data_IF_720775621901
#
_entry.id   IF_720775621901
#
_cell.length_a   1.000
_cell.length_b   1.000
_cell.length_c   1.000
_cell.angle_alpha   90.00
_cell.angle_beta   90.00
_cell.angle_gamma   90.00
#
_symmetry.space_group_name_H-M   'P 1'
#
loop_
_entity.id
_entity.type
_entity.pdbx_description
1 polymer ?
#
# COMPACT_ATOMS: atom_id res chain seq x y z
N UNK A 1 -0.63 -15.23 7.13
CA UNK A 1 -1.33 -13.73 8.58
C UNK A 1 -2.18 -14.76 9.77
N UNK A 2 -2.21 -14.15 11.21
CA UNK A 2 -3.42 -14.35 12.01
C UNK A 2 -4.28 -13.59 11.49
N UNK A 3 -5.25 -14.03 11.64
CA UNK A 3 -6.58 -12.95 11.61
C UNK A 3 -6.74 -12.73 13.44
N UNK A 4 -6.72 -11.62 13.50
CA UNK A 4 -6.31 -10.48 15.10
C UNK A 4 -8.49 -10.83 15.27
N UNK A 5 -9.45 -11.04 14.33
CA UNK A 5 -10.86 -10.95 15.26
C UNK A 5 -10.95 -12.38 15.42
N UNK A 6 -10.39 -13.35 15.18
CA UNK A 6 -10.35 -14.61 15.85
C UNK A 6 -9.96 -14.84 17.62
N UNK A 7 -8.85 -13.58 17.36
CA UNK A 7 -8.00 -14.20 18.51
C UNK A 7 -8.77 -12.70 19.67
N UNK A 8 -8.69 -11.54 19.23
CA UNK A 8 -9.21 -10.59 19.91
C UNK A 8 -10.17 -9.73 19.14
N UNK A 9 -11.42 -9.98 19.21
CA UNK A 9 -11.94 -8.95 18.65
C UNK A 9 -12.48 -7.58 18.82
N UNK A 10 -12.26 -7.03 20.08
CA UNK A 10 -12.56 -6.12 19.93
C UNK A 10 -11.42 -5.47 19.88
N UNK A 11 -10.22 -5.58 20.20
CA UNK A 11 -9.08 -4.88 19.73
C UNK A 11 -8.71 -4.59 18.26
N UNK A 12 -9.51 -5.73 17.32
CA UNK A 12 -9.63 -5.98 15.94
C UNK A 12 -10.53 -4.86 15.95
N UNK A 13 -11.88 -4.63 16.18
CA UNK A 13 -12.81 -3.49 15.84
C UNK A 13 -11.96 -2.54 16.26
N UNK A 14 -11.72 -1.96 17.38
CA UNK A 14 -11.22 -0.52 17.60
C UNK A 14 -9.74 -0.23 16.59
N UNK A 15 -9.07 -1.06 16.15
CA UNK A 15 -8.45 -0.83 15.10
C UNK A 15 -8.49 -0.43 13.97
N UNK A 16 -9.66 -1.40 13.30
CA UNK A 16 -10.61 -1.50 12.22
C UNK A 16 -11.12 0.56 12.35
N UNK A 17 -11.81 0.58 13.32
CA UNK A 17 -12.54 1.77 13.36
C UNK A 17 -11.33 3.23 13.28
N UNK A 18 -10.14 2.90 14.24
CA UNK A 18 -9.36 3.78 13.53
C UNK A 18 -8.70 4.29 12.51
N UNK A 19 -8.45 2.96 11.61
CA UNK A 19 -7.93 2.98 10.12
C UNK A 19 -8.86 3.78 9.16
N UNK A 20 -10.42 3.04 9.55
CA UNK A 20 -11.33 3.69 8.52
C UNK A 20 -11.33 5.60 8.87
N UNK A 21 -11.39 5.94 10.51
CA UNK A 21 -10.96 6.93 10.65
C UNK A 21 -10.44 7.99 9.76
N UNK A 22 -9.04 7.54 9.58
CA UNK A 22 -7.90 7.65 8.96
C UNK A 22 -8.00 7.38 7.58
N UNK A 23 -8.77 6.91 6.98
CA UNK A 23 -8.98 7.00 5.70
C UNK A 23 -10.23 7.93 5.28
N UNK A 24 -11.36 7.90 6.19
CA UNK A 24 -11.76 9.39 5.89
C UNK A 24 -10.84 10.68 5.80
N UNK A 25 -10.59 10.98 6.88
CA UNK A 25 -9.61 12.20 6.78
C UNK A 25 -8.23 12.52 5.22
N UNK A 26 -7.98 11.03 4.89
CA UNK A 26 -6.96 10.93 4.02
C UNK A 26 -8.04 10.93 2.83
N UNK A 27 -8.85 10.99 2.23
CA UNK A 27 -10.30 11.04 1.38
C UNK A 27 -10.57 12.73 1.12
N UNK A 28 -10.51 13.18 2.57
CA UNK A 28 -10.75 14.74 2.70
C UNK A 28 -9.50 15.72 2.31
N UNK A 29 -8.17 15.07 2.28
CA UNK A 29 -6.90 15.60 2.02
C UNK A 29 -6.32 16.06 3.44
N UNK A 30 -6.88 15.89 4.60
CA UNK A 30 -6.62 16.39 6.14
C UNK A 30 -4.99 15.38 6.49
N UNK A 31 -4.28 14.98 5.76
CA UNK A 31 -2.96 14.14 5.16
C UNK A 31 -2.38 14.15 7.02
N UNK A 32 -2.46 14.96 7.58
CA UNK A 32 -1.47 15.36 9.03
C UNK A 32 -2.62 13.79 9.77
N UNK A 33 -3.76 14.77 10.09
CA UNK A 33 -4.98 13.76 10.68
C UNK A 33 -5.12 12.36 10.36
N UNK A 34 -4.89 12.03 9.04
CA UNK A 34 -4.54 10.58 8.43
C UNK A 34 -3.56 9.71 9.09
N UNK A 35 -2.39 10.44 8.86
CA UNK A 35 -0.68 10.05 9.83
C UNK A 35 -1.09 9.58 11.26
N UNK A 36 -1.44 10.46 12.19
CA UNK A 36 -2.09 10.52 13.47
C UNK A 36 -2.64 9.03 13.41
N UNK A 37 -4.05 8.81 12.75
CA UNK A 37 -4.61 7.29 13.05
C UNK A 37 -3.90 6.36 12.47
N UNK A 38 -3.36 6.35 11.12
CA UNK A 38 -2.66 5.10 10.90
C UNK A 38 -1.48 5.24 11.87
N UNK A 39 -0.86 5.64 12.39
CA UNK A 39 0.10 5.75 13.41
C UNK A 39 -0.58 4.86 14.55
N UNK A 40 -1.79 5.29 15.11
CA UNK A 40 -2.25 4.76 16.24
C UNK A 40 -2.36 3.49 16.51
N UNK A 41 -3.18 2.86 14.73
CA UNK A 41 -4.05 2.09 14.38
C UNK A 41 -2.59 0.69 14.87
N UNK A 42 -1.31 1.41 14.08
CA UNK A 42 -0.24 0.62 13.89
C UNK A 42 0.27 -0.06 15.29
N UNK A 43 0.42 1.46 16.10
CA UNK A 43 0.63 0.85 17.43
C UNK A 43 0.03 0.15 18.44
N UNK A 44 -1.42 -0.06 18.24
CA UNK A 44 -2.23 -0.82 18.56
C UNK A 44 -1.71 -2.53 18.42
N UNK A 45 -1.02 -2.64 17.28
CA UNK A 45 -1.08 -3.86 16.65
C UNK A 45 0.09 -4.80 17.72
N UNK A 46 -0.54 -5.60 18.30
CA UNK A 46 0.78 -6.63 18.91
C UNK A 46 1.87 -7.39 18.14
N UNK A 47 2.97 -7.34 18.94
CA UNK A 47 4.05 -7.83 18.32
C UNK A 47 3.98 -9.26 18.40
N UNK A 48 4.82 -9.93 17.07
CA UNK A 48 5.63 -9.44 15.95
C UNK A 48 4.44 -8.49 14.80
N UNK A 49 4.21 -7.62 14.92
CA UNK A 49 2.96 -6.30 13.85
C UNK A 49 3.29 -7.08 12.65
N UNK A 50 3.78 -7.78 11.99
CA UNK A 50 3.89 -8.06 9.89
C UNK A 50 3.39 -9.36 10.63
N UNK A 51 2.94 -10.08 11.02
CA UNK A 51 2.19 -11.68 11.26
C UNK A 51 0.87 -11.24 11.52
N UNK A 52 -0.07 -10.40 11.71
CA UNK A 52 -0.77 -9.73 11.75
C UNK A 52 -1.60 -9.27 9.65
N UNK A 53 -3.10 -9.74 9.86
CA UNK A 53 -3.84 -9.20 8.64
C UNK A 53 -4.04 -7.79 8.59
N UNK A 54 -4.25 -7.23 9.65
CA UNK A 54 -4.87 -5.52 9.84
C UNK A 54 -3.33 -4.86 9.40
N UNK A 55 -2.11 -5.81 9.24
CA UNK A 55 -1.05 -4.64 9.30
C UNK A 55 -0.38 -4.32 7.66
N UNK A 56 -1.21 -5.65 6.67
CA UNK A 56 -1.53 -5.14 5.35
C UNK A 56 -2.17 -3.88 4.96
N UNK A 57 -3.17 -4.25 5.30
CA UNK A 57 -3.87 -2.95 5.08
C UNK A 57 -3.56 -0.94 5.78
N UNK A 58 -2.90 -1.41 6.91
CA UNK A 58 -2.68 0.16 7.77
C UNK A 58 -1.54 0.09 6.47
N UNK A 59 -0.44 -0.40 6.03
CA UNK A 59 0.88 -0.31 5.43
C UNK A 59 0.53 0.17 3.98
N UNK A 60 -0.57 -0.37 3.63
CA UNK A 60 -1.46 0.19 2.13
C UNK A 60 -2.01 1.45 2.48
N UNK A 61 -2.29 1.80 3.01
CA UNK A 61 -2.96 3.02 3.70
C UNK A 61 -1.84 4.35 3.97
N UNK A 62 -0.59 3.88 4.64
CA UNK A 62 0.42 4.39 4.34
C UNK A 62 1.03 4.84 3.45
N UNK A 63 1.26 3.95 2.37
CA UNK A 63 2.00 3.97 1.04
C UNK A 63 0.91 5.03 0.29
N UNK A 64 -0.22 4.40 0.82
CA UNK A 64 -1.11 5.80 -0.59
C UNK A 64 -0.80 6.77 -0.20
N UNK A 65 -0.93 7.17 1.38
CA UNK A 65 -0.71 8.68 1.91
C UNK A 65 0.63 9.64 1.55
N UNK A 66 1.28 8.64 1.67
CA UNK A 66 2.81 9.14 1.54
C UNK A 66 3.12 9.49 0.03
N UNK A 67 2.38 8.52 -1.08
CA UNK A 67 2.34 9.05 -2.63
C UNK A 67 1.62 9.97 -3.25
N UNK A 68 0.59 10.78 -1.95
CA UNK A 68 -0.48 11.67 -2.02
C UNK A 68 0.16 12.86 -1.57
N UNK A 69 1.33 12.71 -0.50
CA UNK A 69 2.53 13.84 -0.40
C UNK A 69 3.92 13.99 -1.39
N UNK A 70 4.17 12.84 -1.83
CA UNK A 70 4.91 12.69 -2.72
C UNK A 70 6.44 12.69 -1.75
N UNK A 71 6.15 12.06 -0.50
CA UNK A 71 7.38 11.63 0.15
C UNK A 71 7.61 10.24 -0.47
N UNK A 72 8.34 9.96 -1.58
CA UNK A 72 8.77 8.30 -2.02
C UNK A 72 9.31 7.44 -1.45
N UNK A 73 10.53 8.36 -0.41
CA UNK A 73 11.08 7.28 0.09
C UNK A 73 10.55 6.71 1.47
N UNK A 74 9.52 7.33 2.18
CA UNK A 74 8.69 7.12 3.11
C UNK A 74 7.40 6.05 2.55
N UNK A 75 7.10 6.48 1.28
CA UNK A 75 6.19 5.33 0.99
C UNK A 75 6.31 4.29 0.34
N UNK A 76 7.71 4.39 -0.18
CA UNK A 76 8.91 2.61 -0.49
C UNK A 76 8.75 1.71 0.40
N UNK A 77 9.09 2.43 2.12
CA UNK A 77 9.03 1.46 2.83
C UNK A 77 8.03 1.41 3.45
N UNK A 78 6.65 1.89 3.61
CA UNK A 78 5.60 1.10 4.03
C UNK A 78 4.85 0.03 2.53
N UNK A 79 5.13 0.31 1.73
CA UNK A 79 4.89 -0.35 0.63
C UNK A 79 5.60 -1.69 0.09
N UNK A 80 7.20 -1.94 0.65
CA UNK A 80 7.57 -3.01 1.30
C UNK A 80 6.91 -3.91 2.23
N UNK A 81 6.62 -3.52 3.27
CA UNK A 81 5.99 -3.73 4.51
C UNK A 81 4.78 -4.77 4.20
N UNK A 82 3.51 -3.50 2.47
CA UNK A 82 2.66 -4.15 2.38
C UNK A 82 2.75 -5.41 1.25
N UNK A 83 3.69 -5.14 0.90
CA UNK A 83 4.44 -6.57 -0.40
C UNK A 83 4.61 -8.05 0.60
N UNK A 84 5.28 -7.58 1.81
CA UNK A 84 5.42 -8.92 3.09
C UNK A 84 4.42 -9.53 3.55
N UNK A 85 3.47 -8.41 3.45
CA UNK A 85 2.31 -9.02 4.66
C UNK A 85 1.26 -8.78 3.54
N UNK A 86 1.12 -9.02 2.31
CA UNK A 86 -0.14 -9.88 1.15
C UNK A 86 -0.44 -10.58 1.05
N UNK A 87 -1.84 -10.80 1.22
CA UNK A 87 -2.60 -11.73 0.36
C UNK A 87 -2.28 -12.54 -0.69
N UNK A 88 -2.35 -13.57 -1.35
CA UNK A 88 -1.37 -14.37 -2.26
C UNK A 88 -2.23 -13.70 -3.76
N UNK A 89 -3.51 -12.88 -4.01
CA UNK A 89 -3.91 -12.46 -5.11
C UNK A 89 -3.75 -10.64 -4.67
N UNK A 90 -3.64 -10.67 -4.41
CA UNK A 90 -3.64 -9.02 -3.70
C UNK A 90 -1.79 -8.39 -4.89
N UNK A 91 -2.58 -7.41 -5.69
CA UNK A 91 -2.05 -6.76 -6.21
C UNK A 91 -1.51 -4.88 -6.03
N UNK A 92 -2.81 -4.29 -5.77
CA UNK A 92 -2.10 -3.00 -4.89
C UNK A 92 -0.87 -2.64 -4.23
N UNK A 93 -0.78 -3.81 -3.74
CA UNK A 93 0.99 -3.13 -2.91
C UNK A 93 1.96 -3.48 -3.57
N UNK A 94 1.80 -4.28 -4.71
CA UNK A 94 2.89 -4.46 -6.18
C UNK A 94 2.93 -3.01 -6.72
N UNK A 95 1.91 -1.99 -6.74
CA UNK A 95 1.04 -0.47 -7.86
C UNK A 95 1.70 0.33 -6.72
N UNK A 96 1.79 0.56 -5.33
CA UNK A 96 2.30 1.43 -4.31
C UNK A 96 3.51 1.06 -4.39
N UNK A 97 4.18 -0.30 -4.47
CA UNK A 97 5.54 -0.19 -4.76
C UNK A 97 6.12 0.47 -6.14
N UNK A 98 5.81 0.18 -6.90
CA UNK A 98 6.04 0.34 -8.26
C UNK A 98 6.13 1.74 -8.22
N UNK A 99 4.84 2.81 -8.06
CA UNK A 99 4.90 3.64 -7.77
C UNK A 99 6.15 4.99 -6.80
N UNK A 100 6.10 4.43 -5.51
CA UNK A 100 7.19 4.93 -5.03
C UNK A 100 8.44 4.69 -6.08
N UNK A 101 9.00 3.60 -6.64
CA UNK A 101 10.53 3.49 -7.09
C UNK A 101 10.39 4.53 -8.44
N UNK A 102 8.75 4.42 -9.32
CA UNK A 102 9.13 5.67 -10.23
C UNK A 102 9.23 7.18 -9.38
N UNK A 103 8.14 7.46 -8.89
CA UNK A 103 8.76 8.57 -7.64
C UNK A 103 9.92 9.31 -7.56
N UNK A 104 10.82 7.92 -6.86
CA UNK A 104 12.50 8.05 -6.96
C UNK A 104 12.76 8.10 -8.08
N UNK A 105 12.71 7.90 -9.38
CA UNK A 105 13.51 8.01 -10.40
C UNK A 105 14.24 6.69 -10.63
N UNK A 106 13.78 5.73 -9.93
CA UNK A 106 14.43 4.39 -9.86
C UNK A 106 13.47 3.20 -11.15
N UNK A 107 13.55 3.48 -12.23
CA UNK A 107 12.59 3.23 -13.45
C UNK A 107 12.88 2.05 -13.40
N UNK A 108 13.72 0.70 -13.59
CA UNK A 108 13.69 -0.20 -13.40
C UNK A 108 12.58 -1.06 -12.57
N UNK A 109 13.37 -0.67 -11.46
CA UNK A 109 12.44 -0.88 -9.90
C UNK A 109 10.53 -0.88 -10.24
N UNK A 110 10.54 0.06 -10.58
CA UNK A 110 9.38 0.14 -10.56
C UNK A 110 8.44 -0.38 -12.11
N UNK A 111 9.41 -0.32 -13.08
CA UNK A 111 8.35 -1.56 -13.86
C UNK A 111 8.68 -2.93 -13.23
N UNK A 112 9.68 -3.70 -12.89
CA UNK A 112 9.69 -4.82 -12.20
C UNK A 112 8.46 -5.37 -11.23
N UNK A 113 7.53 -3.86 -10.37
CA UNK A 113 7.06 -4.18 -9.37
C UNK A 113 5.43 -4.15 -10.49
N UNK A 114 5.15 -3.08 -11.27
CA UNK A 114 4.48 -3.13 -12.29
C UNK A 114 3.77 -4.15 -12.80
N UNK A 115 4.89 -5.25 -13.59
CA UNK A 115 4.76 -6.25 -14.31
C UNK A 115 4.45 -7.02 -13.23
N UNK A 116 4.76 -7.59 -12.31
CA UNK A 116 4.29 -8.30 -11.16
C UNK A 116 2.73 -8.23 -10.83
N UNK A 117 2.30 -6.89 -10.73
CA UNK A 117 1.08 -6.52 -10.55
C UNK A 117 0.41 -6.77 -12.06
N UNK A 118 1.11 -6.82 -12.76
CA UNK A 118 0.25 -6.85 -14.35
C UNK A 118 0.05 -8.42 -14.56
N UNK A 119 1.20 -9.05 -14.31
CA UNK A 119 1.04 -11.09 -14.01
C UNK A 119 0.03 -11.18 -13.50
N UNK A 120 -0.74 -10.82 -12.52
CA UNK A 120 -1.38 -11.88 -11.62
C UNK A 120 -2.78 -11.19 -11.90
N UNK A 121 -3.30 -9.65 -11.80
CA UNK A 121 -4.20 -9.05 -11.75
C UNK A 121 -4.65 -8.62 -13.39
N UNK A 122 -3.33 -8.47 -14.50
CA UNK A 122 -3.63 -7.67 -15.88
C UNK A 122 -4.35 -6.37 -15.99
N UNK A 123 -4.54 -5.81 -16.70
CA UNK A 123 -5.13 -4.10 -16.89
C UNK A 123 -5.75 -4.49 -15.52
N UNK A 124 -6.51 -5.26 -14.62
CA UNK A 124 -7.15 -4.82 -13.50
C UNK A 124 -6.67 -4.06 -12.25
N UNK A 125 -5.39 -5.33 -12.30
CA UNK A 125 -4.54 -4.49 -11.48
C UNK A 125 -4.07 -3.26 -11.19
N UNK A 126 -4.57 -2.55 -12.05
CA UNK A 126 -4.54 -0.52 -12.21
C UNK A 126 -5.35 -0.07 -12.45
N UNK A 127 -6.74 -0.28 -11.92
CA UNK A 127 -8.25 0.37 -11.72
C UNK A 127 -7.99 0.73 -10.57
N UNK A 128 -8.85 1.64 -10.24
CA UNK A 128 -8.76 2.88 -9.29
C UNK A 128 -7.28 3.77 -9.02
N UNK A 129 -6.35 3.36 -10.01
CA UNK A 129 -4.91 4.09 -9.68
C UNK A 129 -4.86 5.16 -11.10
N UNK A 130 -3.45 5.81 -11.31
CA UNK A 130 -3.45 7.17 -12.10
C UNK A 130 -3.27 6.21 -13.27
N UNK A 131 -3.53 6.50 -14.49
CA UNK A 131 -3.66 5.68 -15.46
C UNK A 131 -1.69 5.69 -16.11
N UNK A 132 -1.21 6.89 -15.31
CA UNK A 132 0.17 6.64 -15.88
C UNK A 132 1.18 5.45 -15.53
N UNK A 133 0.86 5.08 -14.74
CA UNK A 133 1.54 3.48 -13.93
C UNK A 133 1.31 2.67 -15.27
N UNK A 134 0.00 2.13 -15.62
CA UNK A 134 0.13 1.41 -16.91
C UNK A 134 0.14 1.82 -18.45
N UNK A 135 0.66 2.97 -18.59
CA UNK A 135 1.00 3.79 -19.22
C UNK A 135 2.40 3.60 -19.42
N UNK A 136 3.22 3.90 -18.10
CA UNK A 136 4.90 3.73 -17.90
C UNK A 136 4.85 2.08 -18.08
N UNK A 137 4.33 1.02 -17.91
CA UNK A 137 4.35 -0.41 -18.14
C UNK A 137 4.92 -0.32 -19.66
N UNK A 138 3.68 -0.40 -20.26
CA UNK A 138 3.25 -0.73 -21.68
C UNK A 138 4.78 0.35 -22.58
N UNK A 139 5.06 1.52 -22.00
CA UNK A 139 5.93 2.27 -22.76
C UNK A 139 7.58 1.48 -22.67
N UNK A 140 7.58 1.28 -21.23
CA UNK A 140 9.30 0.69 -20.74
C UNK A 140 9.01 -0.18 -21.18
N UNK A 141 8.30 -1.27 -22.19
CA UNK A 141 8.06 -2.59 -22.42
C UNK A 141 8.58 -2.29 -23.69
N UNK A 142 8.27 -1.43 -24.75
CA UNK A 142 8.29 -1.25 -26.02
C UNK A 142 10.26 -0.88 -26.51
N UNK A 143 10.62 -0.21 -25.25
CA UNK A 143 12.14 0.19 -25.40
C UNK A 143 13.20 -0.91 -25.04
N UNK A 144 12.82 -1.73 -24.76
CA UNK A 144 13.75 -2.70 -24.14
C UNK A 144 13.28 -4.42 -24.37
N UNK A 145 12.38 -4.65 -25.52
CA UNK A 145 12.61 -5.54 -26.13
C UNK A 145 13.18 -5.32 -27.84
#
# INVERSE_FOLDING_TARGET
MNDLSEIDSLLYKNIVAVVEEGNIQHESGAYEAALERYSESWHMLPEPKEQWDLSHWIAKCYSSLYLALGAYGEAKIWAIRAVQTKPPRETSSFIFLGASYLGLDEKESAYEFFKKAFEIGKKRAFQGFDGKYFGFLNGYKDKNE
#
